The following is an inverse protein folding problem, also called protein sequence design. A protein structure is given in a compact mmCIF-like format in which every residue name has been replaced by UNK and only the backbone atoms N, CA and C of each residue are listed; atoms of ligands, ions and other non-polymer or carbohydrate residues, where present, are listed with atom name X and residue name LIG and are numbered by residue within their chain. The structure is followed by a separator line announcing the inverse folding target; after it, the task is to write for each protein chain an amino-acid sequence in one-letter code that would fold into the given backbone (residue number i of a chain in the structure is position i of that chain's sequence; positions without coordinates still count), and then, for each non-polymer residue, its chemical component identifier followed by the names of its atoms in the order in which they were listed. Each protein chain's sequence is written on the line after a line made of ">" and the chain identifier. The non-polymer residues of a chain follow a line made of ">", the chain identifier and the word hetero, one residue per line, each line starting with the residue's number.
data_IF_181164678171
#
_entry.id   IF_181164678171
#
_cell.length_a   1.000
_cell.length_b   1.000
_cell.length_c   1.000
_cell.angle_alpha   90.00
_cell.angle_beta   90.00
_cell.angle_gamma   90.00
#
_symmetry.space_group_name_H-M   'P 1'
#
loop_
_entity.id
_entity.type
_entity.pdbx_description
1 polymer ?
#
# COMPACT_ATOMS: atom_id res chain seq x y z
N UNK A 1 -33.72 44.81 -7.18
CA UNK A 1 -34.84 45.77 -5.98
C UNK A 1 -34.54 45.25 -4.71
N UNK A 2 -33.29 45.71 -4.08
CA UNK A 2 -32.74 46.90 -3.40
C UNK A 2 -33.05 46.21 -1.88
N UNK A 3 -32.34 47.11 -0.79
CA UNK A 3 -31.18 47.57 -0.82
C UNK A 3 -30.60 47.38 0.96
N UNK A 4 -29.26 46.74 1.51
CA UNK A 4 -28.20 47.59 2.00
C UNK A 4 -28.38 48.97 2.42
N UNK A 5 -28.14 49.34 3.46
CA UNK A 5 -27.79 50.12 4.10
C UNK A 5 -26.34 49.80 5.23
N UNK A 6 -24.48 50.22 4.85
CA UNK A 6 -24.23 51.14 4.62
C UNK A 6 -24.25 52.45 5.52
N UNK A 7 -23.73 51.86 6.69
CA UNK A 7 -21.87 53.08 6.81
C UNK A 7 -21.82 53.84 8.23
N UNK A 8 -21.10 54.76 8.60
CA UNK A 8 -19.59 54.75 7.37
C UNK A 8 -18.34 54.70 8.45
N UNK A 9 -17.45 55.26 7.17
CA UNK A 9 -16.13 54.63 7.28
C UNK A 9 -15.33 56.05 8.67
N UNK A 10 -14.29 55.41 9.12
CA UNK A 10 -13.47 56.89 9.89
C UNK A 10 -11.90 56.24 8.93
N UNK A 11 -11.56 57.24 8.98
CA UNK A 11 -10.05 57.50 8.28
C UNK A 11 -9.10 57.03 8.87
N UNK A 12 -7.32 56.98 8.50
CA UNK A 12 -6.39 56.40 9.14
C UNK A 12 -5.81 57.23 10.62
N UNK A 13 -4.87 56.43 10.96
CA UNK A 13 -3.50 57.09 11.30
C UNK A 13 -2.47 55.59 12.00
N UNK A 14 -1.31 56.42 11.24
CA UNK A 14 -0.32 55.00 11.83
C UNK A 14 0.07 55.48 13.21
N UNK A 15 -0.31 54.46 14.13
CA UNK A 15 1.11 55.16 15.12
C UNK A 15 1.08 53.68 16.04
N UNK A 16 2.27 53.23 16.40
CA UNK A 16 2.34 51.72 16.63
C UNK A 16 2.23 51.44 18.37
N UNK A 17 2.04 50.70 18.88
CA UNK A 17 2.52 49.90 20.02
C UNK A 17 2.92 48.85 20.25
N UNK A 18 3.84 48.46 20.50
CA UNK A 18 4.27 47.32 20.91
C UNK A 18 3.89 46.91 21.94
N UNK A 19 2.99 45.91 22.25
CA UNK A 19 2.91 45.05 23.28
C UNK A 19 2.00 44.25 22.86
N UNK A 20 1.92 43.13 22.44
CA UNK A 20 1.22 41.40 22.86
C UNK A 20 2.29 40.46 22.25
N UNK A 21 3.63 40.09 22.92
CA UNK A 21 4.09 38.83 23.15
C UNK A 21 3.67 38.02 23.99
N UNK A 22 3.15 36.68 24.34
CA UNK A 22 2.82 35.85 25.29
C UNK A 22 1.57 35.20 25.11
N UNK A 23 1.45 33.99 24.07
CA UNK A 23 0.39 32.92 24.09
C UNK A 23 1.53 31.79 24.55
N UNK A 24 1.44 31.19 25.61
CA UNK A 24 2.24 30.34 26.32
C UNK A 24 2.00 28.92 25.55
N UNK A 25 3.36 28.07 24.93
CA UNK A 25 3.11 27.01 24.81
C UNK A 25 2.66 25.82 26.05
N UNK A 26 1.24 25.65 25.39
CA UNK A 26 1.01 23.98 26.70
C UNK A 26 1.01 22.86 26.04
N UNK A 27 2.15 22.31 26.78
CA UNK A 27 2.47 20.98 26.37
C UNK A 27 2.00 19.71 25.52
N UNK A 28 2.31 19.38 24.40
CA UNK A 28 2.55 17.91 24.26
C UNK A 28 2.54 16.80 24.86
N UNK A 29 1.30 16.34 25.82
CA UNK A 29 1.77 15.14 26.47
C UNK A 29 1.41 13.91 25.47
N UNK A 30 2.17 12.96 25.43
CA UNK A 30 2.10 11.85 24.44
C UNK A 30 0.78 11.38 25.07
N UNK A 31 0.07 10.60 24.18
CA UNK A 31 -1.04 9.49 24.47
C UNK A 31 -0.58 8.47 25.08
N UNK A 32 -0.62 7.75 25.98
CA UNK A 32 -0.32 6.24 26.58
C UNK A 32 -0.49 5.75 25.87
N UNK A 33 -0.51 4.69 25.30
CA UNK A 33 -1.09 2.98 24.44
C UNK A 33 -1.40 2.55 25.78
N UNK A 34 -2.60 2.03 25.50
CA UNK A 34 -3.12 0.42 26.43
C UNK A 34 -2.54 -0.61 26.15
N UNK A 35 -1.37 -1.09 26.98
CA UNK A 35 -1.15 -2.36 26.94
C UNK A 35 -1.98 -3.09 27.33
N UNK A 36 -2.26 -4.58 26.37
CA UNK A 36 -2.29 -5.88 26.41
C UNK A 36 -1.71 -6.27 27.33
N UNK A 37 -1.60 -6.76 28.27
CA UNK A 37 -0.74 -7.23 29.48
C UNK A 37 -0.79 -9.25 28.84
N UNK A 38 0.31 -9.38 28.70
CA UNK A 38 0.40 -10.73 28.37
C UNK A 38 2.30 -10.83 29.44
N UNK A 39 2.06 -11.10 30.14
CA UNK A 39 3.63 -12.01 30.90
C UNK A 39 4.39 -13.01 30.18
N UNK A 40 5.24 -12.88 29.82
CA UNK A 40 6.28 -13.22 29.18
C UNK A 40 7.46 -13.81 30.51
N UNK A 41 7.22 -15.38 30.98
CA UNK A 41 8.48 -15.47 32.19
C UNK A 41 9.77 -15.40 31.55
N UNK A 42 10.92 -14.70 32.03
CA UNK A 42 12.51 -15.04 31.77
C UNK A 42 12.91 -16.59 32.18
N UNK A 43 13.30 -16.97 31.35
CA UNK A 43 14.84 -17.79 31.63
C UNK A 43 15.12 -19.29 31.05
N UNK A 44 16.43 -18.78 29.74
CA UNK A 44 17.17 -19.83 29.67
C UNK A 44 18.13 -19.36 29.03
N UNK A 45 19.40 -18.75 29.57
CA UNK A 45 20.92 -19.65 29.35
C UNK A 45 21.44 -18.58 27.66
N UNK A 46 21.78 -17.57 27.96
CA UNK A 46 23.03 -17.19 26.92
C UNK A 46 23.76 -18.09 26.10
N UNK A 47 24.02 -18.19 25.01
CA UNK A 47 25.22 -18.57 24.24
C UNK A 47 25.48 -16.96 23.69
N UNK A 48 26.64 -16.74 23.58
CA UNK A 48 27.19 -15.59 22.59
C UNK A 48 27.40 -16.15 21.14
N UNK A 49 26.63 -15.48 20.36
CA UNK A 49 25.92 -15.48 19.20
C UNK A 49 27.78 -14.62 18.41
N UNK A 50 28.47 -15.29 17.82
CA UNK A 50 29.22 -14.61 17.02
C UNK A 50 28.69 -13.54 16.31
N UNK A 51 29.48 -12.81 15.51
CA UNK A 51 29.18 -11.85 14.73
C UNK A 51 28.87 -12.71 13.79
N UNK A 52 27.51 -12.66 13.03
CA UNK A 52 27.44 -13.52 11.79
C UNK A 52 27.86 -12.29 10.87
N UNK A 53 28.68 -13.35 10.27
CA UNK A 53 29.78 -12.68 8.76
C UNK A 53 27.99 -12.47 7.91
N UNK A 54 28.04 -11.53 7.50
CA UNK A 54 26.83 -10.94 6.51
C UNK A 54 26.54 -12.09 5.80
N UNK A 55 25.74 -12.88 5.67
CA UNK A 55 25.55 -13.54 4.27
C UNK A 55 25.72 -12.92 3.53
N UNK A 56 27.01 -13.52 2.25
CA UNK A 56 26.62 -13.08 1.22
C UNK A 56 25.23 -13.46 -0.02
N UNK A 57 24.61 -12.05 -0.02
CA UNK A 57 23.58 -11.66 -0.48
C UNK A 57 23.76 -11.93 -1.97
N UNK A 58 23.81 -13.11 -2.75
CA UNK A 58 24.01 -13.28 -4.48
C UNK A 58 22.61 -12.36 -4.66
N UNK A 59 22.78 -10.98 -4.40
CA UNK A 59 22.10 -10.00 -5.28
C UNK A 59 22.33 -10.30 -6.85
N UNK A 60 21.57 -10.86 -8.03
CA UNK A 60 22.37 -10.44 -8.84
C UNK A 60 22.34 -9.16 -9.56
N UNK A 61 21.12 -8.48 -8.82
CA UNK A 61 21.56 -6.64 -9.51
C UNK A 61 22.07 -6.21 -8.44
N UNK A 62 22.54 -5.10 -9.47
CA UNK A 62 23.62 -3.84 -8.69
C UNK A 62 22.74 -2.85 -7.54
N UNK A 63 23.16 -2.71 -6.32
CA UNK A 63 23.00 -1.57 -5.82
C UNK A 63 22.30 -0.31 -6.45
N UNK A 64 22.80 0.05 -7.24
CA UNK A 64 22.97 1.18 -8.03
C UNK A 64 21.79 1.22 -9.35
N UNK A 65 21.23 0.01 -9.36
CA UNK A 65 20.71 -0.42 -10.75
C UNK A 65 19.66 0.79 -10.77
N UNK A 66 19.46 1.66 -11.69
CA UNK A 66 17.69 2.67 -11.43
C UNK A 66 16.74 1.80 -11.68
N UNK A 67 16.32 0.81 -11.79
CA UNK A 67 14.82 0.17 -12.00
C UNK A 67 14.56 0.27 -10.69
N UNK A 68 15.56 0.10 -9.51
CA UNK A 68 15.48 -0.28 -8.17
C UNK A 68 14.30 1.06 -7.50
N UNK A 69 14.84 2.13 -8.04
CA UNK A 69 14.38 3.64 -7.80
C UNK A 69 12.89 3.60 -8.10
N UNK A 70 12.67 3.38 -9.48
CA UNK A 70 11.64 2.83 -9.83
C UNK A 70 10.26 1.99 -9.68
N UNK A 71 10.93 0.81 -8.81
CA UNK A 71 9.99 -0.10 -8.06
C UNK A 71 9.84 1.03 -7.04
N UNK A 72 10.64 1.42 -6.43
CA UNK A 72 10.17 2.21 -4.83
C UNK A 72 8.98 3.19 -5.51
N UNK A 73 9.14 4.14 -6.39
CA UNK A 73 8.16 5.26 -7.23
C UNK A 73 7.35 4.13 -6.94
N UNK A 74 7.16 3.15 -8.00
CA UNK A 74 5.49 2.82 -8.74
C UNK A 74 4.67 2.30 -7.12
N UNK A 75 5.76 1.61 -6.11
CA UNK A 75 5.05 1.13 -5.15
C UNK A 75 4.49 2.41 -4.04
N UNK A 76 5.18 3.43 -4.03
CA UNK A 76 5.11 4.36 -3.25
C UNK A 76 3.55 5.03 -3.64
N UNK A 77 3.21 5.48 -5.10
CA UNK A 77 2.30 5.79 -5.81
C UNK A 77 0.84 4.46 -5.55
N UNK A 78 1.55 3.45 -5.54
CA UNK A 78 0.42 2.23 -5.09
C UNK A 78 -0.15 2.13 -3.97
N UNK A 79 0.54 2.64 -2.81
CA UNK A 79 0.53 2.67 -1.43
C UNK A 79 -0.62 4.09 -0.95
N UNK A 80 -0.51 5.31 -1.53
CA UNK A 80 -0.86 6.32 -1.26
C UNK A 80 -2.53 6.52 -1.88
N UNK A 81 -2.19 5.57 -3.09
CA UNK A 81 -3.54 5.33 -4.08
C UNK A 81 -4.47 4.43 -3.16
N UNK A 82 -3.53 3.46 -2.82
CA UNK A 82 -4.23 2.15 -2.28
C UNK A 82 -5.44 3.16 -0.60
N UNK A 83 -4.54 4.23 -0.30
CA UNK A 83 -4.51 4.76 1.19
C UNK A 83 -6.04 5.66 1.39
N UNK A 84 -6.15 6.27 -0.40
CA UNK A 84 -7.06 6.88 -0.52
C UNK A 84 -8.84 5.94 -0.47
N UNK A 85 -8.43 4.73 -1.44
CA UNK A 85 -9.42 4.01 -1.94
C UNK A 85 -10.14 2.98 -0.79
N UNK A 86 -9.06 2.27 -0.23
CA UNK A 86 -10.15 2.47 1.25
C UNK A 86 -10.59 3.16 2.21
N UNK A 87 -9.87 4.02 2.40
CA UNK A 87 -10.60 5.23 2.94
C UNK A 87 -12.08 5.70 2.69
N UNK A 88 -12.39 5.92 1.15
CA UNK A 88 -13.28 5.63 0.67
C UNK A 88 -14.24 4.46 0.47
N UNK A 89 -13.91 3.29 0.52
CA UNK A 89 -14.30 2.18 0.27
C UNK A 89 -15.20 1.89 1.78
N UNK A 90 -14.30 2.29 3.20
CA UNK A 90 -14.60 2.13 3.89
C UNK A 90 -15.92 3.00 4.42
N UNK A 91 -16.29 3.87 3.57
CA UNK A 91 -17.79 3.94 4.04
C UNK A 91 -19.25 3.77 3.62
N UNK A 92 -18.66 2.12 2.89
CA UNK A 92 -19.91 1.27 2.08
C UNK A 92 -20.12 0.43 3.33
N UNK A 93 -19.02 0.34 4.40
CA UNK A 93 -19.23 -0.99 5.36
C UNK A 93 -20.77 -0.41 6.43
N UNK A 94 -21.22 -1.66 6.69
CA UNK A 94 -22.91 -1.78 7.48
C UNK A 94 -22.12 -1.69 9.05
N UNK A 95 -21.16 -1.91 9.41
CA UNK A 95 -20.72 -2.59 10.38
C UNK A 95 -19.73 -1.34 11.25
N UNK A 96 -19.88 -1.34 12.15
CA UNK A 96 -18.45 -0.37 12.72
C UNK A 96 -17.09 -1.08 12.57
N UNK A 97 -17.41 -2.19 13.13
CA UNK A 97 -15.94 -3.36 13.06
C UNK A 97 -15.34 -3.29 11.37
N UNK A 98 -16.24 -3.03 10.44
CA UNK A 98 -16.08 -3.57 9.04
C UNK A 98 -15.20 -1.97 8.85
N UNK A 99 -16.05 -0.72 8.77
CA UNK A 99 -15.41 0.30 9.10
C UNK A 99 -14.14 1.05 9.62
N UNK A 100 -13.52 0.18 11.02
CA UNK A 100 -12.49 0.40 11.48
C UNK A 100 -11.24 -0.72 10.59
N UNK A 101 -11.83 -1.95 10.15
CA UNK A 101 -11.12 -2.81 9.98
C UNK A 101 -10.51 -2.18 8.33
N UNK A 102 -11.57 -1.64 7.24
CA UNK A 102 -10.46 -0.69 6.10
C UNK A 102 -10.06 0.86 6.46
N UNK A 103 -10.37 1.58 7.92
CA UNK A 103 -9.83 2.17 8.04
C UNK A 103 -8.41 2.15 8.59
N UNK A 104 -7.91 1.14 9.28
CA UNK A 104 -6.98 0.25 9.66
C UNK A 104 -5.85 0.06 8.67
N UNK A 105 -6.47 -0.87 7.87
CA UNK A 105 -5.80 -1.00 6.41
C UNK A 105 -5.31 0.35 5.64
N UNK A 106 -5.74 1.08 5.51
CA UNK A 106 -5.69 2.60 4.59
C UNK A 106 -4.16 3.22 5.66
N UNK A 107 -4.85 3.19 6.54
CA UNK A 107 -3.75 3.62 7.72
C UNK A 107 -1.93 3.18 7.73
N UNK A 108 -2.70 1.48 7.74
CA UNK A 108 -1.09 0.86 6.98
C UNK A 108 -0.68 1.54 5.92
N UNK A 109 -1.13 1.47 4.80
CA UNK A 109 -0.72 1.64 3.72
C UNK A 109 0.11 3.53 3.78
N UNK A 110 -0.82 4.06 3.77
CA UNK A 110 0.36 5.58 4.66
C UNK A 110 1.84 5.55 5.02
N UNK A 111 1.60 4.63 6.21
CA UNK A 111 2.76 4.06 7.13
C UNK A 111 3.92 3.78 5.81
N UNK A 112 3.60 2.49 4.95
CA UNK A 112 4.27 2.12 3.97
C UNK A 112 4.45 3.63 2.73
N UNK A 113 3.77 4.15 2.74
CA UNK A 113 4.22 5.53 1.85
C UNK A 113 5.63 5.98 2.11
N UNK A 114 5.36 6.64 3.57
CA UNK A 114 6.17 7.40 4.11
C UNK A 114 7.67 6.58 4.06
N UNK A 115 7.53 5.07 4.56
CA UNK A 115 8.85 4.44 4.77
C UNK A 115 9.56 4.32 2.70
N UNK A 116 9.06 4.04 1.88
CA UNK A 116 9.13 4.38 0.55
C UNK A 116 9.74 5.68 0.56
N UNK A 117 8.88 6.37 0.84
CA UNK A 117 9.40 8.12 0.60
C UNK A 117 10.33 8.51 0.91
N UNK A 118 11.01 7.82 2.13
CA UNK A 118 12.27 7.75 3.29
C UNK A 118 13.43 7.12 1.97
N UNK A 119 13.03 5.70 2.08
CA UNK A 119 13.74 5.56 1.08
C UNK A 119 14.67 5.42 0.08
N UNK A 120 12.92 6.30 -1.29
CA UNK A 120 13.95 6.83 -2.16
C UNK A 120 14.49 8.66 -2.15
N UNK A 121 14.11 8.94 -1.08
CA UNK A 121 14.60 10.53 -0.82
C UNK A 121 16.17 9.77 -0.05
N UNK A 122 16.47 8.43 0.64
CA UNK A 122 18.11 8.58 0.51
C UNK A 122 18.53 8.18 -0.48
N UNK A 123 18.00 7.96 -1.65
CA UNK A 123 19.22 7.38 -3.22
C UNK A 123 18.77 8.81 -3.44
N UNK A 124 18.17 10.28 -2.84
CA UNK A 124 18.37 11.26 -3.76
C UNK A 124 17.11 11.89 -4.83
N UNK A 125 16.13 11.01 -4.89
CA UNK A 125 15.12 11.28 -5.67
C UNK A 125 14.42 12.27 -5.40
N UNK A 126 13.57 13.36 -6.06
CA UNK A 126 11.92 13.57 -5.00
C UNK A 126 10.77 13.00 -5.18
N UNK A 127 10.21 12.27 -4.05
CA UNK A 127 9.13 11.15 -4.53
C UNK A 127 8.21 11.80 -5.09
N UNK A 128 7.68 12.95 -5.56
CA UNK A 128 6.60 13.21 -6.41
C UNK A 128 7.46 13.01 -7.72
N UNK A 129 8.26 13.98 -8.40
CA UNK A 129 8.89 13.72 -9.60
C UNK A 129 8.89 12.13 -9.84
N UNK A 130 9.35 11.12 -8.99
CA UNK A 130 9.34 9.71 -9.32
C UNK A 130 8.19 9.40 -9.46
N UNK A 131 7.33 9.67 -8.71
CA UNK A 131 6.49 8.63 -8.84
C UNK A 131 5.13 9.24 -10.06
N UNK A 132 5.23 10.41 -10.50
CA UNK A 132 4.62 10.80 -12.07
C UNK A 132 4.34 9.74 -13.06
N UNK A 133 5.47 9.22 -13.29
CA UNK A 133 5.69 8.30 -14.25
C UNK A 133 4.18 7.18 -14.28
N UNK A 134 3.73 6.97 -13.26
CA UNK A 134 3.45 5.36 -13.00
C UNK A 134 1.62 5.87 -12.33
N UNK A 135 1.42 7.11 -12.22
CA UNK A 135 0.14 8.00 -12.03
C UNK A 135 -1.15 7.17 -12.70
N UNK A 136 -1.05 7.73 -13.98
CA UNK A 136 -1.91 7.12 -14.95
C UNK A 136 -2.28 5.71 -15.13
N UNK A 137 -0.98 4.92 -14.76
CA UNK A 137 -1.40 3.13 -14.88
C UNK A 137 -2.33 2.73 -13.40
N UNK A 138 -1.80 3.08 -12.47
CA UNK A 138 -2.78 2.86 -11.17
C UNK A 138 -3.85 3.71 -11.00
N UNK A 139 -4.24 4.50 -11.44
CA UNK A 139 -5.15 5.58 -11.55
C UNK A 139 -6.04 4.94 -12.69
N UNK A 140 -5.85 4.31 -13.62
CA UNK A 140 -6.69 2.78 -14.30
C UNK A 140 -7.13 1.91 -13.91
N UNK A 141 -5.83 1.58 -13.11
CA UNK A 141 -6.30 0.20 -12.57
C UNK A 141 -7.41 0.63 -11.42
N UNK A 142 -6.96 1.36 -10.39
CA UNK A 142 -8.94 1.72 -10.04
C UNK A 142 -9.51 2.45 -10.15
N UNK A 143 -9.78 3.17 -11.42
CA UNK A 143 -10.83 3.26 -12.39
C UNK A 143 -11.75 1.88 -12.48
N UNK A 144 -10.73 1.56 -13.54
CA UNK A 144 -11.42 -0.19 -14.03
C UNK A 144 -11.79 -0.74 -12.77
N UNK A 145 -11.92 -0.46 -11.31
CA UNK A 145 -12.12 -1.63 -10.30
C UNK A 145 -12.39 -0.84 -9.05
N UNK A 146 -13.36 -0.07 -9.41
CA UNK A 146 -14.29 0.69 -8.56
C UNK A 146 -15.44 -0.09 -8.16
N UNK A 147 -15.00 -0.55 -6.95
CA UNK A 147 -16.28 -1.18 -6.06
C UNK A 147 -17.47 -1.02 -6.54
N UNK A 148 -18.91 -1.27 -6.12
CA UNK A 148 -20.51 -0.86 -6.19
C UNK A 148 -20.99 -1.63 -5.34
N UNK A 149 -19.63 -2.54 -4.39
CA UNK A 149 -20.83 -3.23 -3.22
C UNK A 149 -19.71 -3.23 -2.12
N UNK A 150 -19.92 -3.55 -1.12
CA UNK A 150 -19.14 -4.37 0.17
C UNK A 150 -18.40 -5.19 0.14
N UNK A 151 -18.61 -6.10 -0.19
CA UNK A 151 -18.38 -7.45 -0.56
C UNK A 151 -17.35 -7.17 -1.40
N UNK A 152 -17.48 -6.39 -2.81
CA UNK A 152 -16.41 -6.28 -4.09
C UNK A 152 -15.13 -5.26 -3.23
N UNK A 153 -15.60 -4.31 -2.08
CA UNK A 153 -14.35 -3.58 -1.75
C UNK A 153 -13.39 -4.38 -1.07
N UNK A 154 -14.15 -5.50 -0.05
CA UNK A 154 -13.41 -6.05 0.55
C UNK A 154 -12.91 -7.21 -0.51
N UNK A 155 -13.07 -7.74 -1.03
CA UNK A 155 -12.47 -8.61 -2.33
C UNK A 155 -10.80 -8.12 -2.73
N UNK A 156 -11.52 -6.72 -2.96
CA UNK A 156 -10.18 -5.57 -3.87
C UNK A 156 -9.40 -5.62 -2.71
N UNK A 157 -9.89 -5.20 -1.63
CA UNK A 157 -8.59 -4.80 -0.89
C UNK A 157 -7.83 -6.23 -0.53
N UNK A 158 -8.43 -7.52 -0.19
CA UNK A 158 -7.53 -8.64 0.26
C UNK A 158 -6.91 -9.57 -1.28
N UNK A 159 -7.08 -9.05 -2.09
CA UNK A 159 -6.52 -9.26 -3.79
C UNK A 159 -5.66 -8.20 -3.84
N UNK A 160 -5.90 -7.26 -3.46
CA UNK A 160 -4.91 -5.96 -3.85
C UNK A 160 -3.49 -6.54 -2.88
N UNK A 161 -3.91 -6.13 -1.84
CA UNK A 161 -2.48 -6.30 -0.56
C UNK A 161 -1.81 -7.77 -1.33
N UNK A 162 -2.59 -9.51 -1.38
CA UNK A 162 -1.34 -10.37 -1.50
C UNK A 162 -1.02 -10.07 -3.03
N UNK A 163 -1.24 -9.65 -4.30
CA UNK A 163 -1.29 -9.57 -5.29
C UNK A 163 0.51 -8.46 -5.27
N UNK A 164 0.25 -7.62 -4.25
CA UNK A 164 1.65 -6.81 -4.09
C UNK A 164 2.61 -7.82 -3.44
N UNK A 165 1.98 -7.98 -2.15
CA UNK A 165 2.85 -9.80 -1.35
C UNK A 165 3.55 -10.55 -2.54
N UNK A 166 2.88 -11.06 -3.36
CA UNK A 166 3.16 -12.18 -4.42
C UNK A 166 4.31 -11.58 -5.06
N UNK A 167 4.16 -10.40 -5.76
CA UNK A 167 4.98 -9.94 -6.38
C UNK A 167 6.16 -10.01 -6.28
N UNK A 168 6.41 -8.82 -4.82
CA UNK A 168 7.40 -8.90 -4.03
C UNK A 168 8.39 -10.52 -3.94
N UNK A 169 7.26 -11.46 -3.73
CA UNK A 169 7.84 -12.56 -2.95
C UNK A 169 8.85 -13.28 -4.47
N UNK A 170 8.43 -12.96 -5.61
CA UNK A 170 8.90 -13.68 -6.50
C UNK A 170 10.07 -12.75 -7.19
N UNK A 171 10.30 -11.03 -7.03
CA UNK A 171 11.17 -10.44 -7.35
C UNK A 171 12.25 -10.03 -6.20
N UNK A 172 11.84 -9.89 -4.89
CA UNK A 172 12.67 -9.64 -3.83
C UNK A 172 13.77 -10.47 -3.85
N UNK A 173 14.12 -11.96 -3.77
CA UNK A 173 15.37 -12.69 -3.72
C UNK A 173 16.37 -11.79 -4.80
N UNK A 174 16.05 -11.31 -5.56
CA UNK A 174 17.08 -10.97 -6.54
C UNK A 174 17.32 -9.36 -6.43
N UNK A 175 16.68 -8.73 -5.67
CA UNK A 175 16.64 -7.14 -5.16
C UNK A 175 18.16 -6.97 -4.30
N UNK A 176 18.73 -5.96 -4.33
CA UNK A 176 20.07 -5.55 -3.37
C UNK A 176 19.28 -5.57 -2.18
N UNK A 177 19.98 -6.37 -1.12
CA UNK A 177 19.47 -6.07 0.15
C UNK A 177 19.11 -5.29 1.27
N UNK A 178 19.52 -4.13 0.46
CA UNK A 178 18.88 -3.30 1.60
C UNK A 178 17.27 -2.81 0.56
N UNK A 179 16.93 -2.84 -0.48
CA UNK A 179 15.92 -2.97 -0.91
C UNK A 179 15.18 -3.93 -1.32
N UNK A 180 15.94 -5.32 -1.00
CA UNK A 180 14.87 -5.92 -0.69
C UNK A 180 14.05 -5.85 1.11
N UNK A 181 15.10 -5.33 1.92
CA UNK A 181 14.93 -5.10 3.31
C UNK A 181 13.49 -4.14 3.43
N UNK A 182 13.89 -3.08 2.73
CA UNK A 182 12.57 -1.97 2.55
C UNK A 182 11.61 -2.94 2.13
N UNK A 183 11.32 -3.11 0.75
CA UNK A 183 10.10 -3.85 0.43
C UNK A 183 9.26 -4.77 1.43
N UNK A 184 10.42 -5.50 1.84
CA UNK A 184 9.86 -6.83 2.53
C UNK A 184 9.17 -5.85 4.30
N UNK A 185 9.96 -4.83 4.31
CA UNK A 185 9.61 -4.32 5.63
C UNK A 185 8.29 -3.70 5.25
N UNK A 186 7.48 -2.89 4.33
CA UNK A 186 6.69 -2.60 3.77
C UNK A 186 5.49 -3.97 3.77
N UNK A 187 5.67 -4.62 3.54
CA UNK A 187 4.81 -5.86 3.42
C UNK A 187 4.71 -6.48 4.25
N UNK A 188 5.40 -6.78 5.63
CA UNK A 188 4.96 -7.45 7.07
C UNK A 188 3.83 -7.33 7.44
N UNK A 189 3.36 -5.79 7.37
CA UNK A 189 2.38 -5.03 8.63
C UNK A 189 0.88 -5.31 7.95
N UNK A 190 0.56 -6.53 7.15
CA UNK A 190 -1.02 -6.46 6.48
C UNK A 190 -2.12 -7.22 7.99
N UNK A 191 -2.63 -6.64 8.89
CA UNK A 191 -3.11 -7.30 10.02
C UNK A 191 -4.70 -7.46 9.55
N UNK A 192 -5.34 -7.74 8.69
CA UNK A 192 -7.09 -7.51 8.67
C UNK A 192 -7.31 -8.70 7.44
N UNK A 193 -6.61 -9.45 6.92
CA UNK A 193 -7.03 -10.56 5.97
C UNK A 193 -7.86 -11.78 6.38
N UNK A 194 -8.18 -11.75 7.90
CA UNK A 194 -9.19 -12.73 8.15
C UNK A 194 -10.78 -12.41 8.55
N UNK A 195 -10.33 -11.05 8.85
CA UNK A 195 -11.99 -10.74 8.57
C UNK A 195 -12.98 -9.98 7.01
N UNK A 196 -12.00 -9.87 6.28
CA UNK A 196 -12.50 -10.33 5.15
C UNK A 196 -12.64 -11.54 4.57
N UNK A 197 -11.85 -12.01 4.63
CA UNK A 197 -11.77 -13.88 4.56
C UNK A 197 -13.40 -14.40 5.45
N UNK A 198 -13.74 -14.25 6.19
CA UNK A 198 -14.78 -14.73 7.83
C UNK A 198 -16.06 -13.71 6.40
N UNK A 199 -16.26 -12.31 6.53
CA UNK A 199 -17.09 -11.49 5.80
C UNK A 199 -17.57 -12.04 4.53
N UNK A 200 -17.05 -12.37 3.45
CA UNK A 200 -17.26 -13.05 2.50
C UNK A 200 -17.52 -14.63 2.45
N UNK A 201 -16.72 -15.56 3.01
CA UNK A 201 -17.44 -16.68 3.00
C UNK A 201 -18.82 -16.70 3.64
N UNK A 202 -19.14 -16.00 4.84
CA UNK A 202 -20.59 -15.65 5.29
C UNK A 202 -21.65 -15.77 4.34
N UNK A 203 -20.87 -14.33 3.45
CA UNK A 203 -21.76 -13.69 2.35
C UNK A 203 -22.41 -14.60 1.52
N UNK A 204 -21.05 -15.42 0.84
CA UNK A 204 -21.40 -16.00 -0.26
C UNK A 204 -22.31 -17.86 0.03
N UNK A 205 -22.00 -18.06 0.97
CA UNK A 205 -22.73 -19.02 1.91
C UNK A 205 -24.39 -19.09 1.62
N UNK A 206 -25.01 -17.60 2.19
CA UNK A 206 -26.04 -17.18 1.98
C UNK A 206 -26.89 -16.62 0.46
N UNK A 207 -25.65 -16.63 -0.42
CA UNK A 207 -26.23 -15.96 -1.91
C UNK A 207 -25.28 -16.55 -2.96
N UNK A 208 -25.72 -17.26 -4.05
CA UNK A 208 -25.11 -17.60 -5.08
C UNK A 208 -24.88 -16.80 -5.91
N UNK A 209 -25.69 -15.95 -5.82
CA UNK A 209 -25.66 -14.80 -6.74
C UNK A 209 -24.41 -13.65 -6.32
N UNK A 210 -24.14 -13.58 -5.10
CA UNK A 210 -23.38 -12.91 -4.60
C UNK A 210 -21.64 -13.54 -5.01
N UNK A 211 -21.50 -14.67 -4.84
CA UNK A 211 -20.32 -15.73 -5.25
C UNK A 211 -20.66 -15.93 -6.62
N UNK A 212 -21.60 -15.54 -7.71
CA UNK A 212 -20.83 -15.62 -9.28
C UNK A 212 -20.83 -14.41 -9.22
N UNK A 213 -21.05 -13.21 -8.52
CA UNK A 213 -20.71 -11.52 -8.75
C UNK A 213 -19.26 -11.65 -8.46
N UNK A 214 -18.90 -12.04 -7.22
CA UNK A 214 -17.74 -11.92 -6.66
C UNK A 214 -16.53 -12.63 -7.81
N UNK A 215 -16.93 -13.69 -8.15
CA UNK A 215 -16.17 -14.39 -8.83
C UNK A 215 -15.94 -13.97 -10.25
N UNK A 216 -16.60 -12.84 -10.88
CA UNK A 216 -16.37 -12.03 -12.04
C UNK A 216 -15.85 -10.99 -11.42
N UNK A 217 -15.41 -10.70 -10.53
CA UNK A 217 -15.26 -9.49 -9.72
C UNK A 217 -13.64 -9.79 -9.68
N UNK A 218 -13.34 -11.18 -9.06
CA UNK A 218 -11.89 -11.42 -9.05
C UNK A 218 -11.14 -11.60 -10.16
N UNK A 219 -11.36 -11.69 -11.16
CA UNK A 219 -10.95 -12.41 -12.32
C UNK A 219 -11.25 -10.78 -13.42
N UNK A 220 -11.56 -9.81 -13.03
CA UNK A 220 -11.85 -8.36 -13.47
C UNK A 220 -10.56 -7.77 -12.90
N UNK A 221 -10.45 -8.11 -11.56
CA UNK A 221 -9.16 -7.49 -10.68
C UNK A 221 -8.08 -7.71 -11.33
N UNK A 222 -7.95 -9.15 -11.23
CA UNK A 222 -6.27 -9.91 -11.74
C UNK A 222 -6.24 -9.28 -13.32
N UNK A 223 -7.34 -9.28 -13.86
CA UNK A 223 -6.99 -8.83 -15.83
C UNK A 223 -6.22 -7.45 -15.58
N UNK A 224 -7.23 -6.44 -15.05
CA UNK A 224 -7.11 -5.34 -15.22
C UNK A 224 -5.26 -4.94 -14.78
N UNK A 225 -4.98 -5.68 -13.45
CA UNK A 225 -3.62 -5.48 -12.78
C UNK A 225 -2.58 -6.03 -13.92
N UNK A 226 -3.10 -7.48 -14.56
CA UNK A 226 -1.63 -7.28 -15.69
C UNK A 226 -1.82 -6.77 -16.46
N UNK A 227 -2.95 -6.25 -17.03
CA UNK A 227 -3.11 -4.96 -18.09
C UNK A 227 -2.67 -3.35 -17.97
N UNK A 228 -2.20 -3.30 -16.67
CA UNK A 228 -1.81 -2.56 -16.18
C UNK A 228 0.15 -2.71 -15.87
N UNK A 229 -0.20 -3.89 -15.70
CA UNK A 229 1.65 -4.17 -15.29
C UNK A 229 2.25 -4.32 -16.89
N UNK A 230 1.52 -4.71 -17.37
CA UNK A 230 1.84 -4.76 -18.82
C UNK A 230 2.21 -3.63 -19.43
N UNK A 231 1.30 -2.11 -19.04
CA UNK A 231 1.43 -0.71 -19.55
C UNK A 231 2.97 -0.29 -18.68
N UNK A 232 2.71 -0.25 -17.69
CA UNK A 232 3.98 0.46 -17.47
C UNK A 232 5.56 -0.64 -17.71
N UNK A 233 5.27 -1.57 -17.65
CA UNK A 233 6.98 -2.80 -18.26
C UNK A 233 6.82 -1.83 -19.97
N UNK A 234 6.28 -2.24 -20.33
CA UNK A 234 5.73 -0.97 -22.03
C UNK A 234 6.68 0.02 -22.08
N UNK A 235 7.02 0.87 -20.99
CA UNK A 235 6.77 2.09 -20.92
C UNK A 235 8.34 2.62 -20.27
N UNK A 236 8.77 1.44 -19.22
CA UNK A 236 9.40 2.02 -18.16
C UNK A 236 10.90 1.45 -18.78
N UNK A 237 11.94 1.07 -19.32
CA UNK A 237 13.23 0.69 -19.74
C UNK A 237 13.50 0.39 -18.43
N UNK A 238 14.30 0.49 -17.22
CA UNK A 238 14.84 0.59 -16.47
C UNK A 238 14.46 -0.50 -15.50
N UNK A 239 12.84 -0.03 -15.03
CA UNK A 239 12.08 -0.83 -14.17
C UNK A 239 11.99 -2.46 -15.04
N UNK A 240 12.36 -2.51 -16.43
CA UNK A 240 12.15 -3.84 -17.20
C UNK A 240 13.33 -4.53 -17.08
N UNK A 241 14.45 -3.85 -17.26
CA UNK A 241 15.64 -4.32 -17.11
C UNK A 241 15.82 -4.77 -15.79
N UNK A 242 14.85 -4.27 -15.01
CA UNK A 242 14.71 -5.30 -13.22
C UNK A 242 14.38 -6.09 -13.09
N UNK A 243 13.07 -6.22 -13.98
CA UNK A 243 12.22 -7.14 -13.76
C UNK A 243 12.51 -8.70 -14.35
N UNK A 244 13.34 -8.32 -15.53
CA UNK A 244 13.93 -9.35 -16.36
C UNK A 244 14.84 -9.68 -15.67
N UNK A 245 16.29 -9.16 -15.50
CA UNK A 245 17.37 -9.36 -14.35
C UNK A 245 16.88 -10.30 -13.28
N UNK A 246 15.65 -9.69 -12.52
CA UNK A 246 15.19 -10.31 -11.42
C UNK A 246 14.72 -11.62 -11.67
N UNK A 247 13.93 -11.79 -12.87
CA UNK A 247 13.26 -13.53 -13.37
C UNK A 247 13.84 -13.71 -13.75
N UNK A 248 15.78 -13.89 -14.32
CA UNK A 248 16.54 -14.10 -15.00
C UNK A 248 16.45 -13.92 -16.41
N UNK A 249 15.37 -14.53 -17.13
CA UNK A 249 15.14 -13.92 -18.74
C UNK A 249 14.12 -13.36 -19.10
N UNK A 250 13.20 -13.07 -19.75
CA UNK A 250 12.16 -12.81 -21.02
C UNK A 250 11.44 -13.98 -20.68
N UNK A 251 11.32 -15.25 -20.31
CA UNK A 251 10.62 -16.50 -19.92
C UNK A 251 10.36 -16.60 -18.96
N UNK A 252 11.08 -15.87 -17.62
CA UNK A 252 11.11 -15.59 -16.00
C UNK A 252 10.01 -15.10 -15.90
N UNK A 253 9.98 -13.84 -16.99
CA UNK A 253 8.75 -13.02 -16.70
C UNK A 253 7.40 -13.57 -16.66
N UNK A 254 7.21 -14.28 -17.99
CA UNK A 254 6.07 -14.99 -18.26
C UNK A 254 5.60 -15.89 -17.29
N UNK A 255 6.77 -16.73 -16.93
CA UNK A 255 6.75 -17.45 -15.27
C UNK A 255 6.16 -16.60 -14.16
N UNK A 256 6.47 -15.65 -14.11
CA UNK A 256 6.17 -14.89 -13.29
C UNK A 256 4.68 -14.59 -13.23
N UNK A 257 4.26 -14.04 -14.30
CA UNK A 257 2.73 -14.07 -14.77
C UNK A 257 2.11 -15.24 -14.67
N UNK A 258 2.50 -16.30 -14.64
CA UNK A 258 1.92 -17.43 -14.99
C UNK A 258 1.77 -18.01 -12.86
N UNK A 259 2.66 -17.66 -11.98
CA UNK A 259 2.56 -17.72 -10.47
C UNK A 259 1.97 -16.92 -9.98
N UNK A 260 1.63 -15.65 -10.49
CA UNK A 260 0.75 -14.70 -9.89
C UNK A 260 -0.61 -15.24 -10.07
N UNK A 261 -0.94 -15.57 -11.35
CA UNK A 261 -2.43 -16.21 -11.91
C UNK A 261 -2.74 -17.02 -10.88
N UNK A 262 -1.88 -18.26 -10.84
CA UNK A 262 -1.62 -19.53 -10.05
C UNK A 262 -2.21 -19.10 -8.27
N UNK A 263 -1.35 -17.88 -8.21
CA UNK A 263 -1.50 -17.80 -6.07
C UNK A 263 -2.71 -17.01 -6.02
N UNK A 264 -3.21 -15.90 -7.34
CA UNK A 264 -4.67 -15.37 -7.25
C UNK A 264 -5.65 -16.14 -7.08
N UNK A 265 -5.57 -17.66 -8.19
CA UNK A 265 -6.24 -18.65 -8.02
C UNK A 265 -6.62 -19.43 -7.08
N UNK A 266 -5.77 -19.81 -6.03
CA UNK A 266 -5.55 -19.78 -5.03
C UNK A 266 -6.01 -19.45 -3.74
N UNK A 267 -5.77 -18.26 -3.95
CA UNK A 267 -6.51 -17.08 -2.90
C UNK A 267 -8.19 -17.11 -3.14
N UNK A 268 -8.41 -16.90 -4.54
CA UNK A 268 -10.05 -16.70 -4.39
C UNK A 268 -10.79 -18.03 -3.71
N UNK A 269 -9.54 -19.26 -4.33
CA UNK A 269 -10.01 -20.46 -3.36
C UNK A 269 -10.82 -20.20 -1.65
N UNK A 270 -9.47 -19.60 -1.48
CA UNK A 270 -9.54 -18.96 0.41
C UNK A 270 -10.96 -18.76 0.36
N UNK A 271 -11.64 -17.40 -0.47
CA UNK A 271 -12.51 -16.84 -0.32
C UNK A 271 -14.11 -17.88 -0.50
N UNK A 272 -14.09 -19.08 -1.14
CA UNK A 272 -14.97 -19.68 -1.69
C UNK A 272 -15.30 -19.52 -2.60
N UNK A 273 -14.77 -18.51 -3.45
CA UNK A 273 -14.75 -18.14 -4.71
C UNK A 273 -14.56 -18.92 -6.18
N UNK A 274 -14.58 -20.25 -5.91
CA UNK A 274 -14.63 -21.20 -7.20
C UNK A 274 -15.82 -21.53 -7.46
#
# INVERSE_FOLDING_TARGET
>A
MNAIIAGPAFDGDERGDERLSTIIVAGQRPLAGCSWGMSLPDALGWGAMEPNTPASSNSTIPADHPGVSELFAVLAYGEISAFYRLSEDAQMARTLEGKVALASMAAAEMGHFEMLEHALTARGFDIYEAMDPFVRALDNYHASTTPSTWLEALVKAYVGDGIAADFYREIGHSLPAEAAGTVEEVLSQTGHSEFVVHEVQRAIAASNRDKDRLMLWGRRLLGEAITQAQFVLAQREALTDLVISASGDLNGVVALFDRMQKMHAERMAVLGLV
#
